data_IF_670095788520
#
_entry.id   IF_670095788520
#
_cell.length_a   1.000
_cell.length_b   1.000
_cell.length_c   1.000
_cell.angle_alpha   90.00
_cell.angle_beta   90.00
_cell.angle_gamma   90.00
#
_symmetry.space_group_name_H-M   'P 1'
#
loop_
_entity.id
_entity.type
_entity.pdbx_description
1 polymer ?
#
# COMPACT_ATOMS: atom_id res chain seq x y z
N UNK A 1 -18.53 17.02 -13.10
CA UNK A 1 -17.14 16.99 -13.08
C UNK A 1 -16.86 15.71 -12.15
N UNK A 2 -16.59 14.60 -12.59
CA UNK A 2 -16.40 13.09 -12.37
C UNK A 2 -16.07 13.33 -10.99
N UNK A 3 -17.07 12.86 -9.93
CA UNK A 3 -15.95 12.64 -8.56
C UNK A 3 -15.12 11.13 -8.76
N UNK A 4 -13.82 11.33 -8.63
CA UNK A 4 -13.00 11.08 -8.65
C UNK A 4 -13.07 10.43 -7.45
N UNK A 5 -13.94 8.99 -7.64
CA UNK A 5 -13.63 8.42 -6.32
C UNK A 5 -11.80 7.72 -6.10
N UNK A 6 -11.37 8.00 -5.00
CA UNK A 6 -9.98 7.77 -4.20
C UNK A 6 -9.73 5.82 -4.54
N UNK A 7 -8.83 5.08 -4.99
CA UNK A 7 -8.86 3.87 -5.04
C UNK A 7 -7.69 3.19 -4.31
N UNK A 8 -6.91 4.43 -3.98
CA UNK A 8 -5.72 3.85 -3.34
C UNK A 8 -5.44 4.75 -2.41
N UNK A 9 -4.55 4.49 -1.27
CA UNK A 9 -3.94 5.21 -0.03
C UNK A 9 -2.56 5.13 -0.23
N UNK A 10 -1.48 6.12 0.59
CA UNK A 10 -0.10 6.11 0.58
C UNK A 10 0.11 6.19 1.85
N UNK A 11 0.65 4.90 2.20
CA UNK A 11 1.61 5.52 3.79
C UNK A 11 2.75 5.46 3.57
N UNK A 12 3.23 6.56 3.66
CA UNK A 12 4.69 7.46 4.04
C UNK A 12 5.69 7.09 4.86
N UNK A 13 7.22 6.86 4.61
CA UNK A 13 8.02 6.20 5.35
C UNK A 13 8.57 7.87 6.00
N UNK A 14 7.56 8.87 6.31
CA UNK A 14 7.74 9.89 6.72
C UNK A 14 6.92 10.13 8.31
N UNK A 15 7.43 10.09 9.31
CA UNK A 15 6.53 10.14 10.38
C UNK A 15 5.79 11.76 10.51
N UNK A 16 4.60 11.73 10.90
CA UNK A 16 3.67 13.30 11.22
C UNK A 16 4.77 14.87 10.82
N UNK A 17 5.95 14.47 12.35
CA UNK A 17 6.83 15.44 12.14
C UNK A 17 7.73 15.72 11.14
N UNK A 18 7.99 14.79 10.40
CA UNK A 18 8.53 15.09 9.07
C UNK A 18 9.92 14.43 9.07
N UNK A 19 10.13 13.39 9.96
CA UNK A 19 11.32 12.55 10.46
C UNK A 19 11.11 11.29 9.33
N UNK A 20 12.34 10.70 8.90
CA UNK A 20 12.42 9.43 8.35
C UNK A 20 12.25 8.47 8.97
N UNK A 21 10.95 7.15 8.29
CA UNK A 21 10.51 6.39 9.49
C UNK A 21 11.96 5.50 9.09
N UNK A 22 12.00 4.36 10.44
CA UNK A 22 13.24 3.25 10.28
C UNK A 22 12.88 2.18 10.81
N UNK A 23 12.99 0.47 10.25
CA UNK A 23 14.15 0.88 9.67
C UNK A 23 14.07 1.26 7.87
N UNK A 24 15.11 1.36 7.25
CA UNK A 24 14.59 1.42 5.71
C UNK A 24 13.99 0.48 4.76
N UNK A 25 13.76 -0.82 5.42
CA UNK A 25 13.47 -2.01 4.84
C UNK A 25 12.17 -2.40 5.13
N UNK A 26 11.09 -1.54 5.79
CA UNK A 26 10.12 -1.33 6.74
C UNK A 26 8.63 -1.72 5.57
N UNK A 27 8.90 -1.25 4.27
CA UNK A 27 7.79 -1.17 3.52
C UNK A 27 7.82 -2.56 3.18
N UNK A 28 9.21 -2.97 2.24
CA UNK A 28 9.41 -4.60 2.29
C UNK A 28 8.79 -5.02 3.26
N UNK A 29 8.64 -5.29 4.44
CA UNK A 29 8.51 -6.00 5.78
C UNK A 29 7.29 -6.03 6.08
N UNK A 30 6.81 -5.41 6.03
CA UNK A 30 5.49 -4.84 5.96
C UNK A 30 4.43 -5.40 5.06
N UNK A 31 4.64 -5.11 4.00
CA UNK A 31 4.12 -6.20 2.76
C UNK A 31 4.59 -7.71 2.80
N UNK A 32 5.58 -8.12 3.08
CA UNK A 32 5.73 -9.13 3.67
C UNK A 32 5.30 -9.90 4.76
N UNK A 33 4.58 -9.39 5.71
CA UNK A 33 3.64 -9.99 6.95
C UNK A 33 2.16 -9.47 5.84
N UNK A 34 1.93 -8.77 5.12
CA UNK A 34 0.67 -9.12 4.13
C UNK A 34 0.78 -10.16 3.27
N UNK A 35 2.04 -10.51 2.80
CA UNK A 35 1.84 -12.02 2.34
C UNK A 35 1.74 -13.34 3.05
N UNK A 36 1.43 -13.11 4.54
CA UNK A 36 1.00 -14.25 5.31
C UNK A 36 -0.18 -14.34 5.67
N UNK A 37 -1.44 -13.29 5.51
CA UNK A 37 -2.36 -13.16 5.67
C UNK A 37 -3.24 -14.00 4.47
N UNK A 38 -2.70 -13.60 3.16
CA UNK A 38 -3.41 -15.02 2.14
C UNK A 38 -3.19 -16.41 2.75
N UNK A 39 -4.47 -16.73 2.50
CA UNK A 39 -4.43 -18.44 2.99
C UNK A 39 -3.62 -19.65 2.33
N UNK A 40 -2.77 -19.52 1.22
CA UNK A 40 -2.38 -19.97 0.73
C UNK A 40 -0.58 -20.00 0.59
N UNK A 41 -0.47 -19.41 1.24
CA UNK A 41 1.52 -19.40 1.67
C UNK A 41 1.94 -19.16 0.78
N UNK A 42 1.86 -18.50 -0.25
CA UNK A 42 2.55 -18.46 -1.61
C UNK A 42 3.04 -16.70 -1.24
N UNK A 43 4.25 -16.83 -1.38
CA UNK A 43 5.67 -15.36 -0.66
C UNK A 43 5.48 -14.44 -2.15
N UNK A 44 3.77 -14.15 -2.66
CA UNK A 44 3.45 -12.99 -3.42
C UNK A 44 3.03 -12.12 -2.93
N UNK A 45 3.79 -10.47 -3.19
CA UNK A 45 2.81 -9.51 -2.32
C UNK A 45 0.95 -9.30 -2.79
N UNK A 46 0.30 -8.87 -2.04
CA UNK A 46 -1.08 -8.92 -2.38
C UNK A 46 -1.17 -7.78 -3.19
N UNK A 47 -1.44 -8.23 -4.54
CA UNK A 47 -1.96 -7.35 -5.56
C UNK A 47 -2.44 -5.85 -4.95
N UNK A 48 -2.79 -5.49 -4.04
CA UNK A 48 -3.75 -4.64 -3.59
C UNK A 48 -2.36 -3.63 -2.55
N UNK A 49 -1.40 -4.62 -2.01
CA UNK A 49 -0.78 -3.72 -0.98
C UNK A 49 0.99 -4.19 -1.24
N UNK A 50 1.68 -3.25 -1.94
CA UNK A 50 3.13 -3.03 -2.64
C UNK A 50 3.44 -2.03 -2.01
N UNK A 51 5.01 -2.34 -1.74
CA UNK A 51 6.05 -1.43 -1.46
C UNK A 51 6.32 0.28 -2.75
N UNK A 52 6.83 1.09 -2.90
CA UNK A 52 7.11 1.85 -3.82
C UNK A 52 8.27 2.80 -3.40
N UNK A 53 9.00 3.39 -3.98
CA UNK A 53 9.91 4.94 -3.57
C UNK A 53 9.17 5.76 -3.99
N UNK A 54 8.70 6.78 -3.34
CA UNK A 54 8.79 7.94 -3.79
C UNK A 54 9.67 9.50 -3.85
N UNK A 55 10.26 10.05 -4.23
CA UNK A 55 11.08 10.88 -3.92
C UNK A 55 12.45 10.78 -3.20
N UNK A 56 12.58 9.65 -3.20
CA UNK A 56 13.61 8.69 -2.34
C UNK A 56 13.22 8.25 -0.82
N UNK A 57 11.63 8.37 -0.73
CA UNK A 57 10.96 8.03 0.85
C UNK A 57 10.47 6.64 0.06
N UNK A 58 10.70 5.51 1.30
CA UNK A 58 9.93 4.13 0.50
C UNK A 58 9.02 4.44 1.62
N UNK A 59 7.52 3.94 0.79
CA UNK A 59 6.16 4.29 0.73
C UNK A 59 5.70 2.68 0.65
N UNK A 60 4.31 2.72 1.11
CA UNK A 60 3.29 1.88 1.03
C UNK A 60 2.19 1.92 0.59
N UNK A 61 1.81 1.43 -0.96
CA UNK A 61 0.72 1.65 -1.61
C UNK A 61 -0.31 0.25 -1.01
N UNK A 62 -1.66 1.12 -0.65
CA UNK A 62 -3.22 -0.01 -0.47
C UNK A 62 -4.16 0.97 -1.27
N UNK A 63 -4.68 -0.45 -1.67
CA UNK A 63 -5.53 -0.52 -2.40
C UNK A 63 -7.21 -0.31 -2.11
N UNK A 64 -7.83 0.02 -1.57
CA UNK A 64 -9.46 0.02 -0.76
C UNK A 64 -10.19 -1.03 -0.82
N UNK A 65 -9.87 -1.59 -2.19
CA UNK A 65 -11.16 -2.85 -2.15
C UNK A 65 -9.95 -3.92 -1.30
N UNK A 66 -9.26 -3.82 -0.87
CA UNK A 66 -8.39 -4.53 0.27
C UNK A 66 -9.70 -4.72 1.41
N UNK A 67 -10.40 -3.47 2.16
CA UNK A 67 -11.13 -3.67 2.97
C UNK A 67 -12.25 -4.71 2.89
N UNK A 68 -13.04 -4.81 1.41
CA UNK A 68 -13.57 -5.83 0.84
C UNK A 68 -13.71 -6.89 0.99
N UNK A 69 -12.12 -7.45 0.31
CA UNK A 69 -11.18 -9.03 0.53
C UNK A 69 -10.74 -9.26 1.36
N UNK A 70 -10.27 -8.39 2.49
CA UNK A 70 -9.47 -8.93 3.82
C UNK A 70 -9.19 -7.03 5.24
N UNK A 71 -10.56 -7.63 5.49
CA UNK A 71 -10.89 -6.50 6.50
C UNK A 71 -10.07 -6.06 7.62
N UNK A 72 -9.53 -7.30 8.08
CA UNK A 72 -8.10 -7.44 9.05
C UNK A 72 -6.97 -6.78 8.94
N UNK A 73 -6.79 -7.55 7.51
CA UNK A 73 -5.04 -6.59 6.65
C UNK A 73 -4.89 -5.04 6.89
N UNK A 74 -6.52 -4.86 6.21
CA UNK A 74 -6.72 -3.36 5.87
C UNK A 74 -6.62 -2.75 7.40
N UNK A 75 -7.19 -2.91 8.00
CA UNK A 75 -7.81 -2.22 9.41
C UNK A 75 -6.02 -2.10 10.17
N UNK A 76 -4.78 -3.74 9.98
CA UNK A 76 -3.73 -3.54 10.59
C UNK A 76 -2.66 -2.46 9.94
N UNK A 77 -3.08 -2.08 8.50
CA UNK A 77 -1.97 -1.33 7.58
C UNK A 77 -2.59 -0.09 8.66
N UNK A 78 -4.31 0.55 8.72
CA UNK A 78 -4.27 1.73 9.51
C UNK A 78 -3.62 2.05 10.86
N UNK A 79 -4.07 0.92 11.17
CA UNK A 79 -3.24 1.06 12.60
C UNK A 79 -1.81 0.98 12.89
N UNK A 80 -1.42 0.48 11.75
CA UNK A 80 0.35 0.00 11.09
C UNK A 80 0.50 2.07 11.02
N UNK A 81 -0.17 2.90 10.43
CA UNK A 81 0.00 3.85 9.86
C UNK A 81 -0.26 4.70 11.62
N UNK A 82 -1.08 4.71 12.24
CA UNK A 82 -1.70 5.36 12.88
C UNK A 82 -0.63 5.08 14.45
N UNK A 83 -0.31 4.09 14.55
CA UNK A 83 1.10 3.67 16.15
C UNK A 83 2.15 4.14 15.81
N UNK A 84 3.00 3.97 14.33
CA UNK A 84 4.14 4.64 14.18
C UNK A 84 4.20 6.48 13.65
N UNK A 85 2.91 6.55 13.89
CA UNK A 85 2.65 8.32 13.19
C UNK A 85 3.01 8.54 11.97
N UNK A 86 2.87 7.97 11.30
CA UNK A 86 3.12 8.11 9.60
C UNK A 86 2.23 8.62 9.09
N UNK A 87 2.77 9.65 7.87
CA UNK A 87 1.69 10.53 7.32
C UNK A 87 1.17 9.39 5.75
N UNK A 88 -0.34 9.56 6.23
CA UNK A 88 -1.07 8.87 4.77
C UNK A 88 -1.22 9.73 4.09
N UNK A 89 -1.26 9.86 2.67
CA UNK A 89 -2.15 11.03 1.57
C UNK A 89 -3.01 9.69 0.43
N UNK A 90 -3.78 10.21 0.34
CA UNK A 90 -4.36 9.67 -1.02
C UNK A 90 -3.38 9.56 -2.64
N UNK A 91 -3.75 8.46 -2.77
CA UNK A 91 -2.86 7.47 -4.13
C UNK A 91 -3.86 7.72 -5.08
N UNK A 92 -3.83 6.70 -6.23
CA UNK A 92 -4.46 6.96 -7.35
C UNK A 92 -5.86 7.14 -7.01
N UNK A 93 -6.51 7.55 -8.43
CA UNK A 93 -8.23 7.78 -8.74
C UNK A 93 -8.70 6.26 -9.22
N UNK A 94 -9.38 5.96 -8.79
CA UNK A 94 -10.21 4.73 -9.87
C UNK A 94 -9.74 4.79 -11.40
N UNK A 95 -10.09 5.82 -12.17
CA UNK A 95 -9.80 5.45 -13.21
C UNK A 95 -8.39 5.35 -14.17
N UNK A 96 -7.30 5.43 -13.30
CA UNK A 96 -6.23 5.44 -13.60
C UNK A 96 -5.20 4.01 -12.64
N UNK A 97 -6.05 3.34 -12.05
CA UNK A 97 -5.96 2.16 -11.27
C UNK A 97 -6.04 1.17 -12.15
N UNK A 98 -7.20 1.31 -12.77
CA UNK A 98 -7.60 -0.02 -14.39
C UNK A 98 -6.76 -0.23 -15.43
N UNK A 99 -5.69 1.18 -15.85
CA UNK A 99 -4.74 0.98 -17.05
C UNK A 99 -3.39 0.29 -16.26
N UNK A 100 -2.79 0.88 -14.73
CA UNK A 100 -1.98 0.58 -14.39
C UNK A 100 -1.75 -0.90 -13.98
N UNK A 101 -2.84 -2.13 -13.96
CA UNK A 101 -3.68 -2.97 -13.60
C UNK A 101 -3.08 -3.77 -15.01
N UNK A 102 -3.73 -3.28 -15.95
CA UNK A 102 -3.40 -4.13 -17.34
C UNK A 102 -1.93 -3.54 -17.68
N UNK A 103 -0.86 -2.82 -17.07
CA UNK A 103 0.31 -2.65 -17.49
C UNK A 103 1.71 -3.59 -16.33
N UNK A 104 0.79 -3.96 -15.32
CA UNK A 104 1.67 -4.64 -14.43
C UNK A 104 1.67 -6.56 -14.99
N UNK A 105 0.32 -6.41 -15.57
CA UNK A 105 -0.23 -7.90 -15.97
C UNK A 105 0.88 -8.78 -17.23
N UNK A 106 1.25 -7.33 -18.19
CA UNK A 106 2.15 -7.48 -18.82
C UNK A 106 3.95 -7.79 -18.39
N UNK A 107 3.88 -7.76 -17.39
CA UNK A 107 5.52 -7.89 -16.93
C UNK A 107 6.02 -8.69 -16.35
N UNK A 108 4.85 -9.82 -15.98
CA UNK A 108 5.42 -10.80 -15.54
C UNK A 108 5.11 -12.78 -16.65
N UNK A 109 4.99 -11.97 -17.81
CA UNK A 109 5.20 -13.21 -18.56
C UNK A 109 6.45 -13.62 -19.64
#
# INVERSE_FOLDING_TARGET
>A
MADAAIAEFVIMGQTKDGKPFRPSDWAERLCGVMSAFGGDHRMAYSPFVHPVTANGVRCVVVDIRLEEIEPMAYRFLLSFAKDNELKVRDGRIEERTKLAEMQRVGDTA
#
